data_IF_751502073080
#
_entry.id   IF_751502073080
#
_cell.length_a   1.000
_cell.length_b   1.000
_cell.length_c   1.000
_cell.angle_alpha   90.00
_cell.angle_beta   90.00
_cell.angle_gamma   90.00
#
_symmetry.space_group_name_H-M   'P 1'
#
loop_
_entity.id
_entity.type
_entity.pdbx_description
1 polymer ?
#
# COMPACT_ATOMS: atom_id res chain seq x y z
N UNK A 1 -58.11 5.10 55.15
CA UNK A 1 -59.67 4.71 53.71
C UNK A 1 -59.34 5.82 52.89
N UNK A 2 -59.17 5.31 51.66
CA UNK A 2 -59.60 6.22 50.27
C UNK A 2 -58.75 5.99 49.10
N UNK A 3 -59.10 4.77 48.40
CA UNK A 3 -58.87 4.98 47.05
C UNK A 3 -59.09 6.14 45.78
N UNK A 4 -58.76 6.71 45.08
CA UNK A 4 -58.93 7.21 43.76
C UNK A 4 -58.02 6.99 42.79
N UNK A 5 -58.67 6.41 41.49
CA UNK A 5 -57.67 6.19 40.53
C UNK A 5 -58.14 6.98 39.38
N UNK A 6 -56.79 7.70 38.35
CA UNK A 6 -56.62 7.77 37.05
C UNK A 6 -57.02 9.04 36.39
N UNK A 7 -56.66 9.83 35.44
CA UNK A 7 -55.76 9.35 33.99
C UNK A 7 -54.10 9.99 33.84
N UNK A 8 -53.38 9.73 32.84
CA UNK A 8 -52.99 10.24 31.95
C UNK A 8 -52.72 11.50 31.51
N UNK A 9 -51.74 11.57 31.55
CA UNK A 9 -50.87 12.52 30.32
C UNK A 9 -49.52 12.32 29.70
N UNK A 10 -49.74 11.45 27.90
CA UNK A 10 -48.50 11.29 27.39
C UNK A 10 -47.69 12.60 27.11
N UNK A 11 -46.40 12.86 26.81
CA UNK A 11 -45.54 13.38 26.30
C UNK A 11 -44.38 12.69 26.29
N UNK A 12 -44.23 13.04 24.34
CA UNK A 12 -42.92 12.57 23.60
C UNK A 12 -41.57 12.89 23.68
N UNK A 13 -40.41 12.27 23.29
CA UNK A 13 -39.17 13.00 22.71
C UNK A 13 -38.20 12.99 23.98
N UNK A 14 -37.15 12.63 23.50
CA UNK A 14 -35.91 12.42 22.18
C UNK A 14 -34.95 11.35 22.75
N UNK A 15 -34.60 9.83 21.98
CA UNK A 15 -33.58 9.48 22.33
C UNK A 15 -32.73 10.16 21.24
N UNK A 16 -31.72 10.68 22.31
CA UNK A 16 -29.82 10.81 21.71
C UNK A 16 -29.32 9.41 21.65
N UNK A 17 -29.18 9.15 20.53
CA UNK A 17 -28.53 7.96 20.02
C UNK A 17 -27.68 8.95 19.45
N UNK A 18 -26.41 9.51 19.92
CA UNK A 18 -25.38 10.03 20.50
C UNK A 18 -24.46 8.81 19.71
N UNK A 19 -24.22 8.41 18.36
CA UNK A 19 -23.36 7.73 17.31
C UNK A 19 -21.85 8.17 18.26
N UNK A 20 -21.43 8.19 18.81
CA UNK A 20 -20.15 7.91 19.45
C UNK A 20 -18.95 7.71 18.53
N UNK A 21 -19.09 8.48 17.42
CA UNK A 21 -17.94 8.00 16.50
C UNK A 21 -16.22 7.61 16.81
N UNK A 22 -16.64 6.17 17.39
CA UNK A 22 -14.91 5.81 17.79
C UNK A 22 -13.99 6.30 15.92
N UNK A 23 -12.86 6.58 16.71
CA UNK A 23 -11.89 7.08 15.62
C UNK A 23 -11.72 5.98 15.64
N UNK A 24 -11.94 5.17 14.13
CA UNK A 24 -11.51 3.70 14.34
C UNK A 24 -9.63 3.59 13.67
N UNK A 25 -9.38 3.26 14.81
CA UNK A 25 -7.92 3.03 15.34
C UNK A 25 -7.67 1.42 13.91
N UNK A 26 -8.25 2.16 12.54
CA UNK A 26 -7.18 1.68 11.18
C UNK A 26 -5.65 0.81 12.07
N UNK A 27 -5.89 -0.78 12.42
CA UNK A 27 -4.72 -1.18 12.08
C UNK A 27 -3.79 -1.34 11.07
N UNK A 28 -2.93 -0.28 10.78
CA UNK A 28 -2.53 -0.04 9.88
C UNK A 28 -1.71 -1.49 9.49
N UNK A 29 -1.62 -2.03 8.49
CA UNK A 29 -0.54 -3.19 8.21
C UNK A 29 0.67 -3.34 8.78
N UNK A 30 1.21 -3.72 9.79
CA UNK A 30 2.44 -3.38 10.62
C UNK A 30 3.63 -3.79 9.05
N UNK A 31 3.71 -3.47 8.41
CA UNK A 31 5.19 -3.91 7.27
C UNK A 31 5.98 -4.19 8.57
N UNK A 32 6.95 -5.06 7.70
CA UNK A 32 8.19 -5.69 9.00
C UNK A 32 9.29 -4.57 8.80
N UNK A 33 10.24 -4.24 9.65
CA UNK A 33 11.71 -3.70 9.46
C UNK A 33 11.92 -4.24 8.28
N UNK A 34 12.15 -3.32 7.09
CA UNK A 34 13.05 -3.47 6.15
C UNK A 34 14.98 -3.80 6.30
N UNK A 35 15.55 -4.38 5.61
CA UNK A 35 16.51 -4.03 5.82
C UNK A 35 17.21 -2.92 5.47
N UNK A 36 16.63 -2.34 3.88
CA UNK A 36 17.32 -1.50 3.05
C UNK A 36 15.29 -1.03 2.31
N UNK A 37 16.05 0.40 2.34
CA UNK A 37 14.70 1.28 1.46
C UNK A 37 15.80 1.53 0.86
N UNK A 38 14.30 1.31 -0.72
CA UNK A 38 14.97 1.81 -2.08
C UNK A 38 13.98 3.18 -2.25
N UNK A 39 14.27 4.10 -2.96
CA UNK A 39 13.33 4.86 -3.91
C UNK A 39 14.06 5.25 -5.41
N UNK A 40 13.71 6.16 -6.00
CA UNK A 40 13.75 6.25 -7.24
C UNK A 40 15.68 5.87 -7.83
N UNK A 41 16.04 6.79 -6.80
CA UNK A 41 17.66 6.96 -7.00
C UNK A 41 18.14 5.31 -6.93
N UNK A 42 17.82 4.32 -6.41
CA UNK A 42 18.60 3.25 -6.36
C UNK A 42 18.06 2.38 -7.68
N UNK A 43 16.87 2.84 -8.89
CA UNK A 43 16.73 2.28 -9.88
C UNK A 43 18.13 2.14 -11.06
N UNK A 44 17.87 0.64 -11.11
CA UNK A 44 18.77 0.34 -11.94
C UNK A 44 19.98 -0.69 -11.05
N UNK A 45 19.79 -0.64 -10.02
CA UNK A 45 20.99 -0.81 -9.14
C UNK A 45 20.52 -2.54 -8.57
N UNK A 46 21.53 -3.22 -8.55
CA UNK A 46 22.00 -4.14 -7.20
C UNK A 46 21.66 -4.43 -5.78
N UNK A 47 20.36 -4.89 -5.56
CA UNK A 47 20.09 -5.18 -4.00
C UNK A 47 20.26 -6.18 -3.74
N UNK A 48 21.43 -6.65 -3.02
CA UNK A 48 21.75 -7.72 -2.20
C UNK A 48 20.82 -7.77 -0.91
N UNK A 49 20.27 -9.39 -1.27
CA UNK A 49 19.70 -9.77 0.22
C UNK A 49 19.96 -10.86 0.83
N UNK A 50 19.71 -11.70 1.74
CA UNK A 50 19.82 -12.89 2.22
C UNK A 50 17.90 -13.15 2.41
N UNK A 51 17.68 -14.23 1.74
CA UNK A 51 16.34 -15.24 2.59
C UNK A 51 15.80 -14.55 4.05
N UNK A 52 14.67 -14.55 3.86
CA UNK A 52 14.15 -13.58 4.92
C UNK A 52 14.49 -11.92 5.37
N UNK A 53 14.76 -11.57 4.72
CA UNK A 53 15.17 -10.21 4.80
C UNK A 53 13.53 -9.43 3.64
N UNK A 54 13.79 -8.21 3.99
CA UNK A 54 12.97 -7.57 3.31
C UNK A 54 13.52 -5.90 3.02
N UNK A 55 13.15 -5.66 1.57
CA UNK A 55 13.14 -4.61 1.15
C UNK A 55 12.16 -3.38 0.80
N UNK A 56 12.01 -2.17 1.38
CA UNK A 56 10.85 -1.67 0.93
C UNK A 56 11.44 -0.65 -0.22
N UNK A 57 10.26 -0.26 -1.10
CA UNK A 57 10.40 0.74 -1.96
C UNK A 57 9.15 1.75 -1.58
N UNK A 58 9.94 3.01 -2.02
CA UNK A 58 9.52 4.14 -1.30
C UNK A 58 9.45 5.26 -2.54
N UNK A 59 8.41 5.10 -3.38
CA UNK A 59 7.73 6.02 -3.88
C UNK A 59 7.20 7.05 -4.44
N UNK A 60 7.56 8.25 -4.35
CA UNK A 60 6.54 9.88 -4.27
C UNK A 60 4.71 9.45 -5.64
N UNK A 61 3.95 9.52 -4.71
CA UNK A 61 2.79 9.25 -6.17
C UNK A 61 1.50 10.39 -5.71
N UNK A 62 1.13 10.35 -6.45
CA UNK A 62 -0.37 11.55 -6.80
C UNK A 62 -1.52 11.11 -7.08
N UNK A 63 -2.27 10.10 -6.60
CA UNK A 63 -3.14 9.67 -7.20
C UNK A 63 -4.71 10.65 -7.50
N UNK A 64 -4.25 12.10 -6.87
CA UNK A 64 -5.00 12.84 -8.09
C UNK A 64 -4.74 13.40 -9.17
N UNK A 65 -3.68 13.10 -9.53
CA UNK A 65 -3.33 13.28 -11.00
C UNK A 65 -3.74 12.48 -11.66
N UNK A 66 -3.91 10.81 -11.35
CA UNK A 66 -4.74 9.76 -11.99
C UNK A 66 -3.12 8.86 -12.18
N UNK A 67 -2.05 8.92 -11.62
CA UNK A 67 -0.96 8.35 -11.79
C UNK A 67 -0.94 7.66 -10.23
N UNK A 68 -0.46 6.18 -10.89
CA UNK A 68 -0.47 4.98 -9.78
C UNK A 68 0.99 4.87 -10.04
N UNK A 69 1.66 3.86 -9.07
CA UNK A 69 2.65 3.03 -9.32
C UNK A 69 2.09 1.44 -9.38
N UNK A 70 2.16 0.62 -10.55
CA UNK A 70 2.17 -0.72 -10.51
C UNK A 70 3.13 -1.95 -10.35
N UNK A 71 3.50 -2.73 -9.77
CA UNK A 71 4.51 -3.37 -9.32
C UNK A 71 4.54 -4.93 -9.97
N UNK A 72 5.39 -5.10 -10.59
CA UNK A 72 5.73 -7.05 -11.14
C UNK A 72 6.76 -7.04 -11.33
N UNK A 73 7.14 -8.48 -10.84
CA UNK A 73 7.98 -8.99 -10.89
C UNK A 73 8.66 -9.45 -12.89
N UNK A 74 10.03 -9.30 -13.11
CA UNK A 74 10.60 -9.88 -14.09
C UNK A 74 11.98 -10.32 -14.66
N UNK A 75 11.50 -11.39 -15.37
CA UNK A 75 12.68 -12.14 -15.26
C UNK A 75 14.10 -12.48 -16.22
N UNK A 76 13.86 -11.17 -16.71
CA UNK A 76 14.92 -10.48 -17.87
C UNK A 76 14.53 -11.04 -19.29
N UNK A 77 13.74 -12.10 -19.26
CA UNK A 77 13.52 -12.68 -20.66
C UNK A 77 12.13 -11.95 -21.05
N UNK A 78 12.13 -12.34 -22.22
CA UNK A 78 10.79 -11.78 -23.32
C UNK A 78 9.45 -13.25 -22.74
N UNK A 79 8.42 -12.74 -23.18
CA UNK A 79 7.41 -13.52 -22.65
C UNK A 79 7.05 -13.53 -21.53
N UNK A 80 6.06 -14.17 -20.93
CA UNK A 80 4.98 -14.35 -19.47
C UNK A 80 6.28 -14.14 -18.74
N UNK A 81 5.76 -12.87 -17.58
CA UNK A 81 6.79 -12.98 -16.33
C UNK A 81 6.01 -13.45 -15.65
N UNK A 82 7.20 -14.60 -14.15
CA UNK A 82 6.24 -14.92 -13.34
C UNK A 82 5.51 -13.73 -12.74
N UNK A 83 4.70 -14.93 -11.84
CA UNK A 83 4.14 -14.11 -10.62
C UNK A 83 3.98 -14.52 -9.41
N UNK A 84 4.96 -15.58 -9.29
CA UNK A 84 5.33 -15.97 -7.45
C UNK A 84 5.72 -17.17 -7.56
N UNK A 85 6.65 -17.82 -6.32
CA UNK A 85 7.56 -18.65 -6.42
C UNK A 85 9.17 -18.23 -6.82
N UNK A 86 9.43 -16.60 -6.38
CA UNK A 86 10.88 -16.64 -7.54
C UNK A 86 11.88 -16.42 -6.04
N UNK A 87 13.03 -15.16 -6.55
CA UNK A 87 13.71 -15.08 -5.68
C UNK A 87 13.20 -14.04 -4.38
N UNK A 88 12.15 -13.43 -4.92
CA UNK A 88 11.43 -12.28 -4.10
C UNK A 88 10.18 -12.56 -4.15
N UNK A 89 9.10 -11.98 -3.21
CA UNK A 89 7.76 -12.19 -3.24
C UNK A 89 7.62 -10.38 -3.27
N UNK A 90 6.15 -9.97 -3.38
CA UNK A 90 5.21 -8.62 -3.05
C UNK A 90 4.61 -9.40 -1.98
N UNK A 91 4.88 -8.66 -1.07
CA UNK A 91 3.97 -9.11 0.35
C UNK A 91 3.28 -7.88 0.80
N UNK A 92 3.40 -6.59 0.96
CA UNK A 92 2.37 -5.75 0.54
C UNK A 92 2.79 -4.80 0.29
N UNK A 93 1.99 -3.67 -0.44
CA UNK A 93 1.75 -2.75 -0.33
C UNK A 93 0.42 -1.85 0.17
N UNK A 94 0.89 -0.11 0.38
CA UNK A 94 0.22 0.76 0.85
C UNK A 94 0.60 2.03 0.02
N UNK A 95 -0.79 3.27 -0.10
CA UNK A 95 -0.51 4.21 -0.07
C UNK A 95 -0.74 5.18 1.45
N UNK A 96 0.45 5.60 1.13
CA UNK A 96 0.51 6.91 2.69
C UNK A 96 0.60 8.36 2.39
N UNK A 97 -0.90 8.95 2.62
CA UNK A 97 -1.38 9.95 1.86
C UNK A 97 -0.13 10.81 2.62
N UNK A 98 -0.47 12.46 1.84
CA UNK A 98 0.27 13.71 2.58
C UNK A 98 -0.44 14.02 3.97
N UNK A 99 0.56 13.89 4.57
CA UNK A 99 -0.16 15.02 6.30
C UNK A 99 -0.28 16.37 6.15
N UNK A 100 -0.20 17.32 4.74
CA UNK A 100 -0.66 18.58 4.67
C UNK A 100 -2.01 18.75 4.44
N UNK A 101 -2.10 20.08 4.91
CA UNK A 101 -3.90 20.27 4.83
C UNK A 101 -3.99 20.98 3.24
N UNK A 102 -2.99 20.54 2.22
CA UNK A 102 -2.98 20.89 0.83
C UNK A 102 -3.60 20.17 -0.19
N UNK A 103 -5.18 20.20 -0.58
CA UNK A 103 -5.88 18.81 -1.62
C UNK A 103 -5.02 19.17 -2.80
N UNK A 104 -4.92 17.74 -3.01
CA UNK A 104 -3.76 17.07 -4.24
C UNK A 104 -2.01 17.25 -3.95
N UNK A 105 -2.14 17.44 -2.88
CA UNK A 105 -0.43 17.60 -1.91
C UNK A 105 -0.11 15.65 -2.33
N UNK A 106 1.04 15.38 -2.78
CA UNK A 106 1.33 14.03 -3.19
C UNK A 106 1.64 13.75 -2.06
N UNK A 107 1.30 11.94 -1.81
CA UNK A 107 1.67 11.01 -1.18
C UNK A 107 2.68 10.22 -1.49
N UNK A 108 2.80 8.78 -0.84
CA UNK A 108 3.99 7.65 -1.18
C UNK A 108 3.61 6.41 -0.92
N UNK A 109 4.04 5.90 -2.51
CA UNK A 109 3.44 4.27 -2.42
C UNK A 109 4.64 3.85 -1.46
N UNK A 110 4.41 2.79 -0.81
CA UNK A 110 5.41 1.52 0.38
C UNK A 110 4.74 0.08 -0.93
N UNK A 111 6.10 -0.24 -1.42
CA UNK A 111 5.98 -1.67 -1.12
C UNK A 111 7.22 -2.64 -0.76
N UNK A 112 6.37 -3.78 0.00
CA UNK A 112 7.32 -4.60 0.72
C UNK A 112 7.62 -5.90 -0.67
N UNK A 113 8.81 -5.88 -0.21
CA UNK A 113 9.52 -7.00 -0.46
C UNK A 113 10.32 -7.93 0.24
N UNK A 114 9.99 -9.31 0.02
CA UNK A 114 10.93 -10.75 1.21
C UNK A 114 11.47 -11.42 -0.07
N UNK A 115 12.46 -11.42 0.45
CA UNK A 115 13.56 -12.41 -0.15
C UNK A 115 13.17 -13.89 0.40
N UNK A 116 13.01 -14.52 -0.61
CA UNK A 116 11.99 -16.17 -0.47
C UNK A 116 13.24 -16.76 -0.29
N UNK A 117 13.85 -16.95 -2.01
CA UNK A 117 14.72 -18.29 -1.92
C UNK A 117 16.29 -17.12 -2.45
N UNK A 118 16.87 -18.53 -2.60
CA UNK A 118 18.30 -18.03 -3.18
C UNK A 118 18.07 -17.89 -5.15
N UNK A 119 18.55 -16.85 -5.27
CA UNK A 119 18.35 -16.38 -6.78
C UNK A 119 18.47 -15.00 -7.27
N UNK A 120 18.33 -14.77 -8.40
CA UNK A 120 18.00 -13.38 -9.47
C UNK A 120 16.38 -13.02 -9.89
N UNK A 121 16.19 -12.08 -9.11
CA UNK A 121 14.89 -11.48 -10.37
C UNK A 121 14.57 -10.00 -10.09
N UNK A 122 14.30 -9.56 -11.38
CA UNK A 122 13.63 -7.68 -10.94
C UNK A 122 12.61 -7.55 -10.73
N UNK A 123 12.50 -6.56 -9.63
CA UNK A 123 10.94 -5.60 -9.47
C UNK A 123 11.29 -4.68 -10.70
N UNK A 124 10.16 -4.46 -11.08
CA UNK A 124 9.93 -3.42 -12.20
C UNK A 124 8.35 -2.64 -11.50
N UNK A 125 8.76 -1.47 -11.18
CA UNK A 125 7.12 -0.82 -10.72
C UNK A 125 7.23 0.52 -12.15
N UNK A 126 5.65 0.64 -12.29
CA UNK A 126 5.30 1.65 -13.61
C UNK A 126 4.59 2.50 -13.42
N UNK A 127 4.85 3.68 -12.96
CA UNK A 127 3.47 4.70 -12.95
C UNK A 127 2.74 4.93 -14.22
N UNK A 128 1.31 4.80 -13.92
CA UNK A 128 0.37 5.07 -15.14
C UNK A 128 -1.13 5.63 -14.73
N UNK A 129 -1.68 6.11 -15.59
CA UNK A 129 -3.12 5.87 -15.45
C UNK A 129 -3.94 4.56 -16.08
N UNK A 130 -4.17 4.15 -15.18
CA UNK A 130 -4.53 2.68 -15.40
C UNK A 130 -5.83 2.24 -16.60
N UNK A 131 -7.15 3.93 -16.27
CA UNK A 131 -7.90 4.14 -17.23
C UNK A 131 -7.39 4.41 -18.61
N UNK A 132 -6.19 4.57 -19.19
CA UNK A 132 -5.83 4.98 -20.43
C UNK A 132 -6.08 3.96 -21.16
N UNK A 133 -6.40 3.69 -22.62
CA UNK A 133 -5.72 2.94 -23.60
C UNK A 133 -4.39 2.83 -24.01
N UNK A 134 -3.95 1.55 -23.53
CA UNK A 134 -2.34 1.16 -23.61
C UNK A 134 -1.50 2.55 -23.22
N UNK A 135 -1.61 2.37 -21.65
CA UNK A 135 -0.97 3.17 -21.40
C UNK A 135 0.48 3.62 -21.39
N UNK A 136 1.15 4.47 -21.55
CA UNK A 136 2.87 4.38 -21.36
C UNK A 136 3.02 4.85 -20.18
N UNK A 137 4.41 4.10 -19.20
CA UNK A 137 4.48 4.70 -18.20
C UNK A 137 4.97 6.08 -18.25
N UNK A 138 4.48 7.12 -17.43
CA UNK A 138 5.05 8.39 -17.01
C UNK A 138 6.85 8.16 -16.77
N UNK A 139 7.01 7.46 -15.63
CA UNK A 139 7.92 6.66 -14.92
C UNK A 139 8.27 5.46 -14.57
N UNK A 140 9.28 5.03 -15.02
CA UNK A 140 9.30 3.56 -14.31
C UNK A 140 10.82 3.10 -13.49
N UNK A 141 10.69 2.02 -12.59
CA UNK A 141 11.69 1.94 -11.60
C UNK A 141 12.15 0.53 -12.02
N UNK A 142 13.49 0.25 -11.98
CA UNK A 142 13.62 -0.86 -11.85
C UNK A 142 14.91 -1.72 -10.81
N UNK A 143 14.68 -3.12 -10.83
CA UNK A 143 15.63 -3.18 -9.01
C UNK A 143 16.17 -4.11 -9.53
N UNK A 144 17.29 -4.94 -9.31
CA UNK A 144 17.45 -6.06 -9.30
C UNK A 144 17.87 -6.48 -7.80
N UNK A 145 16.94 -7.82 -7.52
CA UNK A 145 17.32 -8.37 -6.39
C UNK A 145 18.05 -9.52 -6.31
N UNK A 146 19.26 -9.77 -5.91
CA UNK A 146 20.04 -10.69 -5.80
C UNK A 146 19.67 -11.60 -4.45
N UNK A 147 19.30 -12.55 -3.95
CA UNK A 147 19.13 -13.30 -2.55
C UNK A 147 20.11 -14.60 -2.86
N UNK A 148 20.24 -14.49 -1.67
CA UNK A 148 21.33 -15.42 -0.98
C UNK A 148 21.06 -16.03 0.14
N UNK A 149 21.55 -17.03 1.13
CA UNK A 149 21.38 -17.74 1.93
C UNK A 149 21.46 -16.96 3.10
#
# INVERSE_FOLDING_TARGET
>A
MKYFLIPAAAVCAALFAGCASQPSEEKALDFPAPSVTLTIQESGDAVPLRVGQYAKITLKENPTTGYSWYFKLDNGKRGPQPKSGQAVELVGERYLASNTRLAGAPGVREVMVKAARPGSIYVVGNCIREWEKNPQPEQTVRYRFDVTR
#
